data_IF_887101471437
#
_entry.id   IF_887101471437
#
_cell.length_a   1.000
_cell.length_b   1.000
_cell.length_c   1.000
_cell.angle_alpha   90.00
_cell.angle_beta   90.00
_cell.angle_gamma   90.00
#
_symmetry.space_group_name_H-M   'P 1'
#
loop_
_entity.id
_entity.type
_entity.pdbx_description
1 polymer ?
#
# COMPACT_ATOMS: atom_id res chain seq x y z
N UNK A 1 -6.27 -31.57 0.74
CA UNK A 1 -5.12 -31.23 -0.21
C UNK A 1 -4.33 -30.13 -0.05
N UNK A 2 -2.88 -30.21 -0.43
CA UNK A 2 -2.13 -29.72 -0.89
C UNK A 2 -1.94 -28.70 -1.72
N UNK A 3 -2.02 -27.43 -1.78
CA UNK A 3 -2.00 -26.50 -2.91
C UNK A 3 -0.93 -26.64 -3.82
N UNK A 4 -0.96 -26.59 -5.00
CA UNK A 4 -0.18 -26.37 -6.29
C UNK A 4 1.01 -24.85 -6.23
N UNK A 5 1.75 -24.75 -5.20
CA UNK A 5 2.16 -23.46 -4.80
C UNK A 5 3.94 -24.06 -5.52
N UNK A 6 4.12 -22.66 -5.91
CA UNK A 6 5.17 -22.42 -6.77
C UNK A 6 6.47 -23.11 -5.91
N UNK A 7 7.28 -23.40 -6.30
CA UNK A 7 8.38 -24.21 -5.76
C UNK A 7 9.25 -22.64 -5.02
N UNK A 8 9.94 -22.33 -5.95
CA UNK A 8 10.11 -21.18 -6.14
C UNK A 8 10.04 -19.93 -4.98
N UNK A 9 8.83 -19.88 -4.80
CA UNK A 9 7.61 -19.07 -3.71
C UNK A 9 8.08 -19.88 -2.59
N UNK A 10 7.82 -21.23 -2.13
CA UNK A 10 8.02 -22.03 -1.14
C UNK A 10 9.45 -21.50 -0.91
N UNK A 11 10.74 -21.98 -1.64
CA UNK A 11 12.01 -21.70 -0.46
C UNK A 11 12.45 -20.09 -0.65
N UNK A 12 11.96 -19.52 -1.78
CA UNK A 12 11.77 -17.88 -0.91
C UNK A 12 11.20 -17.47 0.34
N UNK A 13 9.86 -18.20 0.89
CA UNK A 13 9.46 -18.31 2.08
C UNK A 13 10.12 -18.63 3.09
N UNK A 14 10.95 -20.01 3.16
CA UNK A 14 11.60 -20.39 3.91
C UNK A 14 12.94 -19.84 4.03
N UNK A 15 13.66 -19.18 3.32
CA UNK A 15 14.29 -18.52 2.70
C UNK A 15 14.36 -17.18 4.61
N UNK A 16 13.35 -16.57 3.96
CA UNK A 16 12.50 -15.72 4.51
C UNK A 16 12.34 -15.62 5.98
N UNK A 17 12.04 -16.96 6.54
CA UNK A 17 11.60 -17.53 8.26
C UNK A 17 13.06 -17.62 8.52
N UNK A 18 13.92 -18.68 7.92
CA UNK A 18 15.04 -18.77 8.68
C UNK A 18 16.08 -17.48 8.75
N UNK A 19 16.00 -16.28 7.96
CA UNK A 19 16.38 -15.11 8.32
C UNK A 19 15.63 -14.32 8.60
N UNK A 20 14.50 -14.60 9.09
CA UNK A 20 14.11 -13.57 10.80
C UNK A 20 14.32 -14.61 11.54
N UNK A 21 14.55 -15.63 11.29
CA UNK A 21 15.03 -16.44 13.02
C UNK A 21 16.73 -15.67 13.36
N UNK A 22 17.26 -15.99 12.15
CA UNK A 22 18.95 -15.52 12.55
C UNK A 22 19.26 -14.02 12.78
N UNK A 23 18.21 -13.36 12.27
CA UNK A 23 18.28 -11.77 12.74
C UNK A 23 17.74 -11.41 13.95
N UNK A 24 16.68 -12.67 14.72
CA UNK A 24 16.17 -12.50 16.17
C UNK A 24 17.25 -13.21 16.98
N UNK A 25 18.03 -13.90 16.45
CA UNK A 25 18.83 -15.37 17.26
C UNK A 25 20.11 -13.60 17.66
N UNK A 26 20.60 -12.93 16.33
CA UNK A 26 21.61 -11.55 16.06
C UNK A 26 21.59 -10.59 17.56
N UNK A 27 20.04 -9.99 17.92
CA UNK A 27 19.83 -9.85 19.23
C UNK A 27 19.73 -8.24 18.82
N UNK A 28 19.97 -7.70 17.58
CA UNK A 28 20.42 -6.03 17.42
C UNK A 28 18.97 -5.34 17.89
N UNK A 29 18.27 -6.30 18.35
CA UNK A 29 16.41 -5.26 18.82
C UNK A 29 15.82 -6.14 19.89
N UNK A 30 14.63 -5.93 20.83
CA UNK A 30 14.28 -6.30 21.28
C UNK A 30 13.56 -8.09 21.80
N UNK A 31 14.15 -8.58 22.64
CA UNK A 31 13.97 -10.05 22.41
C UNK A 31 12.45 -10.02 21.66
N UNK A 32 12.56 -11.35 21.37
CA UNK A 32 11.45 -11.80 19.98
C UNK A 32 10.21 -12.30 21.20
N UNK A 33 9.11 -11.67 21.04
CA UNK A 33 8.28 -12.53 22.03
C UNK A 33 8.06 -14.04 21.64
N UNK A 34 7.39 -15.05 22.47
CA UNK A 34 7.63 -16.54 22.31
C UNK A 34 6.59 -16.75 21.80
N UNK A 35 5.26 -15.84 21.31
CA UNK A 35 4.10 -16.05 20.07
C UNK A 35 4.86 -15.75 18.48
N UNK A 36 5.80 -14.79 18.68
CA UNK A 36 6.81 -14.64 17.56
C UNK A 36 7.74 -15.71 17.01
N UNK A 37 7.93 -16.61 17.93
CA UNK A 37 9.00 -17.54 18.26
C UNK A 37 8.28 -18.52 17.36
N UNK A 38 7.14 -18.91 18.00
CA UNK A 38 6.77 -20.16 17.68
C UNK A 38 5.39 -20.26 16.29
N UNK A 39 5.47 -18.91 16.21
CA UNK A 39 5.05 -18.41 14.52
C UNK A 39 5.80 -18.65 13.40
N UNK A 40 7.26 -18.52 13.76
CA UNK A 40 8.49 -19.23 12.58
C UNK A 40 8.45 -20.10 12.72
N UNK A 41 8.49 -21.48 13.26
CA UNK A 41 8.59 -22.71 13.46
C UNK A 41 7.12 -22.94 12.82
N UNK A 42 5.95 -22.82 13.51
CA UNK A 42 4.66 -23.28 12.86
C UNK A 42 4.79 -22.95 11.19
N UNK A 43 4.84 -21.95 10.92
CA UNK A 43 5.02 -21.36 9.46
C UNK A 43 5.81 -22.28 8.99
N UNK A 44 7.05 -22.27 9.38
CA UNK A 44 8.57 -23.20 8.28
C UNK A 44 7.49 -24.72 8.43
N UNK A 45 6.98 -25.80 9.33
CA UNK A 45 6.60 -26.54 9.71
C UNK A 45 5.21 -26.79 8.29
N UNK A 46 4.29 -25.83 8.35
CA UNK A 46 3.29 -26.04 7.53
C UNK A 46 3.79 -25.88 5.80
N UNK A 47 5.11 -25.05 5.87
CA UNK A 47 4.87 -24.89 4.17
C UNK A 47 5.83 -25.73 3.69
N UNK A 48 6.64 -26.35 4.92
CA UNK A 48 7.74 -27.57 4.82
C UNK A 48 6.48 -29.03 4.24
N UNK A 49 5.42 -29.12 5.07
CA UNK A 49 4.40 -30.09 4.56
C UNK A 49 3.59 -29.85 3.55
N UNK A 50 2.65 -29.37 3.31
CA UNK A 50 1.89 -28.52 2.61
C UNK A 50 1.96 -27.60 0.96
N UNK A 51 3.59 -27.05 1.51
CA UNK A 51 3.82 -26.26 0.41
C UNK A 51 3.45 -24.50 0.95
N UNK A 52 2.08 -24.71 1.12
CA UNK A 52 1.41 -23.45 1.82
C UNK A 52 1.34 -22.80 3.29
N UNK A 53 1.49 -21.68 4.34
CA UNK A 53 1.10 -21.20 4.93
C UNK A 53 -0.34 -21.85 5.47
N UNK A 54 -0.94 -21.46 4.02
CA UNK A 54 -2.51 -20.97 4.44
C UNK A 54 -3.19 -21.46 3.80
N UNK A 55 -4.58 -21.75 3.80
CA UNK A 55 -5.40 -22.51 3.38
C UNK A 55 -6.42 -21.96 2.21
N UNK A 56 -7.10 -21.05 2.37
CA UNK A 56 -7.73 -19.79 1.99
C UNK A 56 -7.28 -18.67 1.06
N UNK A 57 -7.67 -18.99 -0.88
CA UNK A 57 -7.30 -18.49 -1.38
C UNK A 57 -7.43 -16.84 -1.55
N UNK A 58 -8.47 -16.17 -0.61
CA UNK A 58 -8.84 -14.69 -0.68
C UNK A 58 -7.75 -14.27 0.55
N UNK A 59 -6.73 -14.81 1.52
CA UNK A 59 -5.78 -14.94 2.34
C UNK A 59 -4.32 -14.17 1.60
N UNK A 60 -4.19 -14.53 -0.13
CA UNK A 60 -2.64 -14.40 -0.37
C UNK A 60 -3.05 -15.36 -1.71
N UNK A 61 -2.53 -14.90 -2.84
CA UNK A 61 -2.25 -15.55 -4.02
C UNK A 61 -2.07 -16.76 -4.36
N UNK A 62 -2.63 -17.60 -5.23
CA UNK A 62 -2.74 -18.63 -5.18
C UNK A 62 -1.13 -19.62 -5.65
N UNK A 63 -0.54 -19.25 -5.89
CA UNK A 63 0.81 -19.39 -6.05
C UNK A 63 2.15 -18.76 -5.06
N UNK A 64 1.07 -17.50 -3.96
CA UNK A 64 2.15 -18.05 -2.74
C UNK A 64 2.16 -18.68 -1.75
N UNK A 65 3.66 -18.80 -1.00
CA UNK A 65 3.48 -19.80 0.10
C UNK A 65 2.97 -18.75 1.83
N UNK A 66 3.10 -17.76 1.59
CA UNK A 66 2.47 -16.98 2.96
C UNK A 66 1.25 -15.88 2.50
N UNK A 67 0.17 -16.16 3.16
CA UNK A 67 -0.77 -15.00 3.03
C UNK A 67 -0.15 -14.03 3.33
N UNK A 68 -0.90 -12.18 2.56
CA UNK A 68 -0.70 -11.32 2.86
C UNK A 68 -0.20 -10.73 4.46
N UNK A 69 -0.85 -11.49 5.52
CA UNK A 69 -1.25 -11.30 6.53
C UNK A 69 0.58 -11.50 7.70
N UNK A 70 0.46 -12.77 7.27
CA UNK A 70 1.81 -13.50 7.22
C UNK A 70 3.27 -13.07 6.79
N UNK A 71 2.31 -12.18 5.47
CA UNK A 71 3.97 -11.67 5.02
C UNK A 71 4.30 -9.68 6.08
N UNK A 72 3.36 -9.48 6.39
CA UNK A 72 3.24 -8.51 6.86
C UNK A 72 3.53 -8.61 8.49
N UNK A 73 3.27 -9.50 8.96
CA UNK A 73 4.13 -9.66 10.46
C UNK A 73 5.74 -10.42 10.24
N UNK A 74 5.99 -11.14 9.14
CA UNK A 74 7.48 -11.29 8.97
C UNK A 74 8.02 -10.12 8.77
N UNK A 75 7.67 -9.11 8.30
CA UNK A 75 8.12 -7.71 8.20
C UNK A 75 8.28 -7.16 9.65
N UNK A 76 7.05 -6.98 10.63
CA UNK A 76 7.26 -6.35 11.53
C UNK A 76 8.26 -7.10 12.50
N UNK A 77 8.28 -8.57 12.44
CA UNK A 77 9.72 -9.27 13.23
C UNK A 77 10.76 -8.76 12.51
N UNK A 78 11.07 -8.70 11.17
CA UNK A 78 12.36 -8.46 10.85
C UNK A 78 12.89 -6.65 11.11
N UNK A 79 11.45 -6.33 11.79
CA UNK A 79 11.80 -4.46 12.11
C UNK A 79 12.15 -4.33 13.08
N UNK A 80 11.49 -5.64 13.83
CA UNK A 80 11.60 -5.64 15.63
C UNK A 80 13.34 -5.93 16.17
N UNK A 81 13.55 -7.25 15.35
CA UNK A 81 14.80 -7.57 15.02
C UNK A 81 15.90 -6.84 14.49
N UNK A 82 16.03 -6.08 13.74
CA UNK A 82 16.56 -5.16 13.21
C UNK A 82 16.74 -4.16 14.06
N UNK A 83 15.77 -3.66 15.30
CA UNK A 83 15.99 -2.71 16.25
C UNK A 83 15.07 -1.39 15.41
N UNK A 84 14.53 -1.44 14.57
CA UNK A 84 14.14 -0.40 13.37
C UNK A 84 12.23 0.05 13.92
N UNK A 85 12.47 0.75 15.55
CA UNK A 85 10.89 0.73 15.84
C UNK A 85 9.46 0.96 14.95
N UNK A 86 8.66 0.63 15.30
CA UNK A 86 7.64 0.52 14.08
C UNK A 86 7.49 2.25 13.63
N UNK A 87 7.94 2.02 12.70
CA UNK A 87 7.79 3.45 11.24
C UNK A 87 6.33 3.44 11.12
N UNK A 88 5.24 4.05 11.71
CA UNK A 88 3.67 4.27 11.50
C UNK A 88 4.14 4.72 10.19
N UNK A 89 2.74 4.59 9.49
CA UNK A 89 2.39 5.00 8.01
C UNK A 89 3.03 6.39 7.55
N UNK A 90 2.99 7.42 8.78
CA UNK A 90 3.15 9.03 8.23
C UNK A 90 4.58 8.79 8.42
N UNK A 91 4.69 9.39 7.75
CA UNK A 91 6.88 10.11 8.03
C UNK A 91 7.95 9.70 7.89
N UNK A 92 7.93 9.44 6.32
CA UNK A 92 9.44 9.51 5.35
C UNK A 92 9.71 11.44 5.79
N UNK A 93 9.77 11.75 6.59
CA UNK A 93 10.73 12.95 7.20
C UNK A 93 11.67 12.57 8.47
N UNK A 94 12.62 11.94 7.76
CA UNK A 94 13.23 12.67 8.51
C UNK A 94 14.21 13.85 9.16
N UNK A 95 14.25 14.29 10.03
CA UNK A 95 15.10 15.59 9.82
C UNK A 95 15.91 16.06 8.97
N UNK A 96 16.86 15.11 8.25
CA UNK A 96 17.78 15.62 7.28
C UNK A 96 17.66 14.88 5.93
N UNK A 97 15.37 14.78 5.57
CA UNK A 97 15.90 14.67 3.79
C UNK A 97 14.29 15.17 3.90
N UNK A 98 15.03 16.77 3.19
CA UNK A 98 14.22 17.59 2.23
C UNK A 98 13.41 16.29 1.47
N UNK A 99 11.74 16.50 1.98
CA UNK A 99 11.18 15.32 1.03
C UNK A 99 10.92 16.33 -0.50
N UNK A 100 11.18 15.83 -1.81
CA UNK A 100 11.07 16.21 -2.74
C UNK A 100 9.20 16.19 -2.94
N UNK A 101 9.28 17.24 -2.19
CA UNK A 101 7.47 17.61 -1.96
C UNK A 101 7.21 17.96 -3.66
N UNK A 102 6.41 17.07 -4.89
CA UNK A 102 6.09 17.02 -5.61
C UNK A 102 4.84 17.83 -5.74
N UNK A 103 4.35 18.89 -6.62
CA UNK A 103 3.82 19.67 -7.09
C UNK A 103 2.17 19.71 -6.62
N UNK A 104 1.91 18.81 -5.09
CA UNK A 104 0.57 19.29 -5.07
C UNK A 104 1.03 20.50 -3.28
N UNK A 105 2.18 20.68 -3.03
CA UNK A 105 2.59 22.06 -2.27
C UNK A 105 2.03 23.38 -2.90
N UNK A 106 2.38 23.44 -4.06
CA UNK A 106 1.87 24.86 -5.19
C UNK A 106 0.94 25.18 -5.71
N UNK A 107 -0.07 23.99 -5.24
CA UNK A 107 -1.71 24.19 -5.31
C UNK A 107 -2.27 25.50 -4.52
N UNK A 108 -2.88 26.54 -4.83
CA UNK A 108 -3.17 27.25 -4.23
C UNK A 108 -4.44 26.85 -2.92
N UNK A 109 -4.17 26.99 -1.78
CA UNK A 109 -4.83 26.38 -0.66
C UNK A 109 -6.54 26.90 -1.01
N UNK A 110 -7.22 25.98 -0.78
CA UNK A 110 -8.84 26.01 -0.99
C UNK A 110 -9.27 26.75 0.07
N UNK A 111 -9.70 27.87 -0.48
CA UNK A 111 -11.03 29.00 0.29
C UNK A 111 -11.48 28.34 1.18
N UNK A 112 -11.82 27.51 2.24
CA UNK A 112 -12.60 26.77 2.84
C UNK A 112 -13.02 27.44 4.16
N UNK A 113 -14.15 27.93 4.33
CA UNK A 113 -14.84 29.00 5.83
C UNK A 113 -14.33 27.86 6.35
N UNK A 114 -13.34 28.13 7.93
CA UNK A 114 -13.23 26.77 8.47
C UNK A 114 -14.67 27.01 9.43
N UNK A 115 -15.35 26.08 9.31
CA UNK A 115 -16.58 25.63 9.89
C UNK A 115 -16.79 25.81 11.56
N UNK A 116 -15.10 25.58 11.99
CA UNK A 116 -15.34 25.43 13.42
C UNK A 116 -15.62 26.84 13.88
N UNK A 117 -15.11 27.94 13.05
CA UNK A 117 -15.28 29.35 13.64
C UNK A 117 -16.62 30.16 13.24
N UNK A 118 -17.63 29.24 12.48
CA UNK A 118 -18.83 29.71 12.39
C UNK A 118 -19.64 28.90 13.20
N UNK A 119 -19.30 27.87 14.06
CA UNK A 119 -20.01 27.45 15.00
C UNK A 119 -19.27 27.91 16.54
N UNK A 120 -18.05 28.62 16.79
CA UNK A 120 -18.77 28.81 18.05
C UNK A 120 -19.30 30.37 18.48
N UNK A 121 -19.21 31.04 17.07
CA UNK A 121 -20.02 32.84 17.25
C UNK A 121 -21.50 32.61 17.24
N UNK A 122 -21.85 31.61 17.38
CA UNK A 122 -23.31 31.12 17.44
C UNK A 122 -23.79 30.33 19.02
N UNK A 123 -22.88 30.66 19.55
CA UNK A 123 -22.74 29.78 20.68
C UNK A 123 -23.00 31.09 22.18
N UNK A 124 -22.50 32.05 21.66
CA UNK A 124 -22.42 33.26 23.17
C UNK A 124 -23.75 34.07 22.82
N UNK A 125 -24.60 34.03 22.26
CA UNK A 125 -25.58 34.82 22.40
C UNK A 125 -26.91 33.71 23.53
N UNK A 126 -27.04 34.42 24.99
CA UNK A 126 -28.16 33.52 25.96
C UNK A 126 -29.13 32.96 25.58
N UNK A 127 -29.49 31.95 26.55
CA UNK A 127 -30.80 31.07 25.31
C UNK A 127 -32.12 31.88 25.76
N UNK A 128 -32.82 32.19 24.16
CA UNK A 128 -33.91 32.16 24.86
C UNK A 128 -35.71 30.93 25.46
N UNK A 129 -36.58 31.03 26.12
CA UNK A 129 -36.96 30.38 26.72
C UNK A 129 -37.13 29.30 25.34
N UNK A 130 -37.35 27.92 25.59
CA UNK A 130 -37.70 27.37 24.70
C UNK A 130 -39.34 26.93 24.26
N UNK A 131 -39.63 27.65 23.00
CA UNK A 131 -40.97 26.94 22.63
C UNK A 131 -41.21 25.48 22.56
N UNK A 132 -41.86 25.30 23.14
CA UNK A 132 -42.55 23.47 23.04
C UNK A 132 -42.22 22.79 21.84
N UNK A 133 -41.89 21.42 21.56
CA UNK A 133 -42.08 21.11 20.21
C UNK A 133 -43.32 21.01 19.66
N UNK A 134 -43.76 21.70 18.60
CA UNK A 134 -44.90 21.09 17.79
C UNK A 134 -44.73 19.97 17.24
N UNK A 135 -45.93 18.69 18.02
CA UNK A 135 -45.92 17.65 17.24
C UNK A 135 -46.06 16.93 15.56
N UNK A 136 -45.92 18.32 14.53
CA UNK A 136 -46.40 18.39 13.51
C UNK A 136 -45.73 18.58 12.43
N UNK A 137 -43.94 18.48 12.89
CA UNK A 137 -42.99 18.23 12.08
C UNK A 137 -43.25 16.70 11.37
N UNK A 138 -43.53 16.44 10.41
CA UNK A 138 -43.46 15.20 10.00
C UNK A 138 -41.64 14.82 9.31
N UNK A 139 -40.50 14.10 9.33
CA UNK A 139 -39.35 14.35 8.32
C UNK A 139 -40.29 13.50 6.75
N UNK A 140 -40.37 14.47 5.89
CA UNK A 140 -40.15 14.40 4.58
C UNK A 140 -39.41 13.88 4.30
N UNK A 141 -40.14 12.43 3.54
CA UNK A 141 -38.83 11.59 3.12
C UNK A 141 -38.66 11.98 1.44
N UNK A 142 -36.49 11.88 1.59
CA UNK A 142 -36.07 12.32 0.38
C UNK A 142 -36.17 11.19 -0.06
N UNK A 143 -37.23 11.13 -1.28
CA UNK A 143 -37.30 9.95 -2.55
C UNK A 143 -35.56 9.80 -2.83
N UNK A 144 -35.59 8.56 -3.02
CA UNK A 144 -34.07 7.70 -3.80
C UNK A 144 -33.96 8.19 -5.06
N UNK A 145 -32.69 8.62 -5.62
CA UNK A 145 -32.51 9.05 -6.88
C UNK A 145 -32.81 7.74 -8.47
N UNK A 146 -33.50 7.90 -8.58
CA UNK A 146 -33.71 7.33 -9.62
C UNK A 146 -32.51 7.37 -10.88
N UNK A 147 -31.41 6.37 -11.06
CA UNK A 147 -31.17 6.24 -12.07
C UNK A 147 -31.56 5.44 -13.26
N UNK A 148 -31.56 6.98 -14.96
CA UNK A 148 -31.87 6.44 -15.87
C UNK A 148 -30.84 5.77 -16.58
N UNK A 149 -31.40 4.40 -16.90
CA UNK A 149 -30.42 3.82 -17.89
C UNK A 149 -30.30 4.06 -19.22
N UNK A 150 -29.14 4.39 -20.01
CA UNK A 150 -28.87 4.89 -21.39
C UNK A 150 -29.12 3.64 -22.68
N UNK A 151 -29.87 3.78 -23.13
CA UNK A 151 -30.11 2.96 -24.08
C UNK A 151 -28.79 2.09 -24.68
N UNK A 152 -28.53 0.78 -24.96
CA UNK A 152 -27.07 0.45 -25.55
C UNK A 152 -27.52 0.44 -27.20
N UNK A 153 -27.14 1.35 -27.62
CA UNK A 153 -27.35 0.59 -29.18
C UNK A 153 -25.93 0.02 -29.70
N UNK A 154 -26.94 -1.15 -30.28
CA UNK A 154 -26.12 -2.26 -30.97
C UNK A 154 -25.95 -1.72 -32.41
N UNK A 155 -24.49 -1.75 -32.31
CA UNK A 155 -23.94 -1.65 -33.61
C UNK A 155 -23.11 -3.24 -33.81
N UNK A 156 -24.22 -4.20 -33.87
CA UNK A 156 -23.73 -5.53 -34.75
C UNK A 156 -23.47 -5.34 -35.90
N UNK A 157 -22.12 -5.20 -36.16
CA UNK A 157 -21.45 -5.31 -37.22
C UNK A 157 -20.20 -6.93 -37.49
N UNK A 158 -20.67 -7.56 -37.64
CA UNK A 158 -20.13 -8.61 -37.85
C UNK A 158 -19.32 -8.77 -39.39
N UNK A 159 -18.20 -8.52 -38.65
CA UNK A 159 -16.49 -8.41 -39.75
C UNK A 159 -16.01 -9.96 -39.50
N UNK A 160 -16.33 -10.75 -40.38
CA UNK A 160 -15.50 -12.04 -40.44
C UNK A 160 -14.09 -11.73 -41.43
N UNK A 161 -13.25 -12.50 -40.76
CA UNK A 161 -11.91 -12.74 -41.60
C UNK A 161 -10.65 -11.49 -41.61
N UNK A 162 -9.40 -12.31 -41.27
CA UNK A 162 -8.10 -11.60 -41.86
C UNK A 162 -7.18 -11.14 -40.17
N UNK A 163 -6.50 -11.79 -39.52
CA UNK A 163 -5.44 -11.67 -38.79
C UNK A 163 -4.55 -11.26 -39.77
N UNK A 164 -3.91 -10.22 -40.68
CA UNK A 164 -2.74 -10.53 -41.04
C UNK A 164 -1.99 -9.73 -39.68
N UNK A 165 -0.97 -10.23 -39.41
CA UNK A 165 0.32 -10.19 -38.61
C UNK A 165 1.54 -9.57 -39.20
N UNK A 166 0.65 -7.60 -39.04
CA UNK A 166 2.08 -6.79 -39.00
C UNK A 166 2.09 -5.83 -37.53
N UNK A 167 2.51 -6.69 -37.13
CA UNK A 167 3.15 -6.22 -35.43
C UNK A 167 4.64 -5.30 -35.91
N UNK A 168 4.55 -3.90 -35.53
CA UNK A 168 5.31 -3.42 -35.59
C UNK A 168 6.47 -3.99 -34.47
N UNK A 169 7.86 -4.31 -34.74
CA UNK A 169 8.41 -4.51 -34.09
C UNK A 169 8.98 -3.00 -33.36
N UNK A 170 8.75 -3.10 -31.19
CA UNK A 170 9.35 -2.31 -30.37
C UNK A 170 10.43 -1.54 -30.89
N UNK A 171 10.85 -0.95 -30.99
CA UNK A 171 12.41 0.06 -31.24
C UNK A 171 13.04 -0.02 -29.97
N UNK A 172 13.43 -0.99 -29.93
CA UNK A 172 14.38 -1.04 -28.61
C UNK A 172 15.43 0.25 -28.48
N UNK A 173 14.74 1.41 -27.24
CA UNK A 173 15.47 2.33 -27.17
C UNK A 173 17.16 2.07 -27.03
N UNK A 174 18.06 2.59 -27.74
CA UNK A 174 19.30 2.74 -28.30
C UNK A 174 20.40 3.14 -27.33
N UNK A 175 20.76 2.68 -26.63
CA UNK A 175 22.42 2.08 -25.30
C UNK A 175 21.45 2.51 -23.99
N UNK A 176 22.34 1.92 -23.37
CA UNK A 176 22.51 2.49 -21.97
C UNK A 176 23.42 3.34 -21.78
N UNK A 177 23.36 4.25 -21.23
CA UNK A 177 24.45 5.03 -20.88
C UNK A 177 25.71 4.96 -20.18
N UNK A 178 26.53 4.96 -20.76
CA UNK A 178 28.28 4.52 -20.28
C UNK A 178 28.67 5.52 -18.82
N UNK A 179 28.57 5.68 -18.06
CA UNK A 179 29.22 6.16 -17.29
C UNK A 179 30.28 6.37 -17.15
N UNK A 180 30.79 7.81 -18.07
CA UNK A 180 32.23 8.47 -18.09
C UNK A 180 32.51 8.97 -16.73
N UNK A 181 33.47 8.27 -16.02
CA UNK A 181 34.36 8.91 -14.99
C UNK A 181 35.02 10.01 -15.53
N UNK A 182 34.39 11.37 -15.18
CA UNK A 182 35.48 12.70 -15.55
C UNK A 182 36.63 12.33 -14.72
N UNK A 183 37.66 12.31 -14.93
CA UNK A 183 38.64 12.54 -14.08
C UNK A 183 39.80 13.74 -14.10
N UNK A 184 39.69 13.98 -12.62
CA UNK A 184 39.56 15.57 -12.21
C UNK A 184 40.40 16.76 -12.91
N UNK A 185 39.97 17.04 -13.50
CA UNK A 185 40.89 18.71 -14.21
C UNK A 185 41.26 19.23 -12.97
N UNK A 186 41.98 19.28 -12.25
CA UNK A 186 42.17 20.82 -11.53
C UNK A 186 43.19 21.34 -12.03
N UNK A 187 42.68 22.94 -12.58
CA UNK A 187 43.61 23.58 -13.43
C UNK A 187 43.97 24.65 -12.39
N UNK A 188 45.23 24.88 -12.31
CA UNK A 188 45.60 26.15 -11.47
C UNK A 188 45.22 27.10 -11.90
N UNK A 189 45.29 28.27 -11.45
CA UNK A 189 45.05 29.26 -11.52
C UNK A 189 46.27 30.29 -12.66
N UNK A 190 46.65 30.94 -13.30
CA UNK A 190 47.25 31.40 -14.02
C UNK A 190 47.21 32.86 -13.14
N UNK A 191 48.34 33.68 -13.36
CA UNK A 191 49.21 34.53 -12.98
C UNK A 191 48.72 35.86 -13.59
#
# INVERSE_FOLDING_TARGET
MGRDVDERKKRAALRKLRKAAELAEQGKGPPLSDWEREFLEEVEERIEKYGSAFADPMKGSDGEALSALQQVKLKEIDKKARGKGRKGFGNKAGPDRKSSKGSFAKRATPRVRQIDDDIEEEAAETPPPVPSPDPSSQPVPRGKPVLRAVPKDETSDSGSDAYEDKAPAPKRPAGRPVFRVIDGGKSEPDS
#
